data_IF_800481823412
#
_entry.id   IF_800481823412
#
_cell.length_a   1.000
_cell.length_b   1.000
_cell.length_c   1.000
_cell.angle_alpha   90.00
_cell.angle_beta   90.00
_cell.angle_gamma   90.00
#
_symmetry.space_group_name_H-M   'P 1'
#
loop_
_entity.id
_entity.type
_entity.pdbx_description
1 polymer ?
#
# COMPACT_ATOMS: atom_id res chain seq x y z
N UNK A 1 12.48 5.24 -31.05
CA UNK A 1 13.79 4.15 -30.28
C UNK A 1 11.85 3.55 -29.17
N UNK A 2 11.32 2.36 -29.78
CA UNK A 2 9.98 1.53 -29.14
C UNK A 2 10.49 1.61 -28.13
N UNK A 3 9.81 1.92 -26.86
CA UNK A 3 9.83 1.17 -25.68
C UNK A 3 9.20 0.04 -25.60
N UNK A 4 9.97 -0.92 -25.33
CA UNK A 4 9.25 -2.40 -25.52
C UNK A 4 8.52 -2.64 -24.14
N UNK A 5 7.15 -2.16 -24.38
CA UNK A 5 6.05 -1.99 -23.59
C UNK A 5 5.87 -2.99 -22.88
N UNK A 6 6.70 -3.18 -21.43
CA UNK A 6 6.65 -4.39 -20.20
C UNK A 6 7.03 -5.82 -20.89
N UNK A 7 8.32 -6.12 -19.85
CA UNK A 7 8.20 -7.34 -20.49
C UNK A 7 7.58 -8.42 -19.54
N UNK A 8 6.68 -9.19 -20.56
CA UNK A 8 5.94 -10.09 -19.62
C UNK A 8 6.25 -10.87 -19.03
N UNK A 9 7.01 -10.59 -17.88
CA UNK A 9 7.78 -11.62 -16.71
C UNK A 9 7.13 -11.71 -15.50
N UNK A 10 6.44 -12.63 -15.09
CA UNK A 10 6.13 -12.94 -14.22
C UNK A 10 6.35 -12.33 -13.11
N UNK A 11 5.49 -11.91 -11.78
CA UNK A 11 5.62 -11.22 -10.48
C UNK A 11 6.60 -12.55 -10.30
N UNK A 12 7.61 -12.15 -8.68
CA UNK A 12 8.41 -13.52 -8.71
C UNK A 12 7.53 -14.39 -7.31
N UNK A 13 7.33 -13.53 -6.69
CA UNK A 13 6.29 -13.75 -5.21
C UNK A 13 5.26 -12.74 -5.15
N UNK A 14 4.06 -13.81 -4.62
CA UNK A 14 3.29 -13.56 -4.07
C UNK A 14 3.18 -13.75 -2.50
N UNK A 15 3.16 -13.08 -1.71
CA UNK A 15 2.76 -13.44 -0.02
C UNK A 15 1.10 -12.88 0.38
N UNK A 16 0.78 -13.59 0.43
CA UNK A 16 -0.80 -13.10 1.11
C UNK A 16 -1.00 -13.48 2.46
N UNK A 17 -1.34 -12.03 3.33
CA UNK A 17 -1.19 -11.55 5.00
C UNK A 17 -2.41 -12.99 5.06
N UNK A 18 -2.37 -12.83 6.39
CA UNK A 18 -3.35 -13.25 6.99
C UNK A 18 -3.31 -13.05 8.27
N UNK A 19 -4.36 -12.94 9.37
CA UNK A 19 -4.07 -13.36 11.06
C UNK A 19 -3.64 -15.11 11.11
N UNK A 20 -3.09 -15.08 12.39
CA UNK A 20 -2.78 -16.06 13.08
C UNK A 20 -4.22 -16.57 13.33
N UNK A 21 -4.20 -18.30 13.23
CA UNK A 21 -5.75 -18.38 12.89
C UNK A 21 -6.03 -18.89 15.13
N UNK A 22 -5.34 -19.06 15.72
CA UNK A 22 -5.48 -18.74 16.90
C UNK A 22 -5.53 -17.66 17.69
N UNK A 23 -5.58 -16.43 16.56
CA UNK A 23 -5.39 -15.22 17.31
C UNK A 23 -4.35 -14.18 18.15
N UNK A 24 -4.45 -14.03 19.02
CA UNK A 24 -3.97 -12.98 19.71
C UNK A 24 -4.39 -13.18 21.50
N UNK A 25 -3.49 -13.38 22.22
CA UNK A 25 -4.35 -13.95 23.84
C UNK A 25 -3.84 -12.96 24.93
N UNK A 26 -4.52 -12.96 25.74
CA UNK A 26 -3.58 -12.13 27.20
C UNK A 26 -3.44 -10.77 27.09
N UNK A 27 -4.26 -10.12 26.25
CA UNK A 27 -4.17 -8.83 26.01
C UNK A 27 -2.83 -8.48 25.62
N UNK A 28 -1.79 -9.14 24.86
CA UNK A 28 -0.44 -8.86 24.23
C UNK A 28 -0.88 -8.78 22.89
N UNK A 29 -0.46 -7.91 22.31
CA UNK A 29 -0.02 -7.96 20.65
C UNK A 29 1.44 -8.29 20.76
N UNK A 30 1.50 -9.12 20.55
CA UNK A 30 3.24 -10.00 20.07
C UNK A 30 3.42 -9.39 18.57
N UNK A 31 4.88 -8.66 18.35
CA UNK A 31 4.83 -8.37 16.75
C UNK A 31 5.46 -9.25 16.04
N UNK A 32 5.17 -10.27 15.34
CA UNK A 32 5.32 -11.13 15.08
C UNK A 32 5.40 -11.82 13.21
N UNK A 33 5.79 -12.86 13.01
CA UNK A 33 5.56 -13.52 11.33
C UNK A 33 5.86 -14.78 11.33
N UNK A 34 5.12 -15.53 10.57
CA UNK A 34 5.28 -16.69 10.12
C UNK A 34 4.74 -17.31 9.06
N UNK A 35 5.52 -18.01 8.32
CA UNK A 35 4.49 -18.40 7.14
C UNK A 35 3.77 -20.32 7.31
N UNK A 36 2.91 -19.97 7.70
CA UNK A 36 1.81 -20.72 7.64
C UNK A 36 1.09 -20.91 6.45
N UNK A 37 0.34 -22.37 6.89
CA UNK A 37 -0.94 -22.60 5.62
C UNK A 37 -1.94 -21.49 5.36
N UNK A 38 -2.37 -21.74 4.29
CA UNK A 38 -3.36 -20.55 3.89
C UNK A 38 -4.72 -20.85 4.61
N UNK A 39 -5.24 -20.19 4.98
CA UNK A 39 -6.51 -20.11 5.66
C UNK A 39 -7.46 -19.73 4.86
N UNK A 40 -7.56 -18.59 4.11
CA UNK A 40 -8.32 -18.46 2.68
C UNK A 40 -7.64 -17.95 1.37
N UNK A 41 -6.24 -17.91 1.38
CA UNK A 41 -5.07 -17.49 0.48
C UNK A 41 -5.65 -18.73 -0.67
N UNK A 42 -6.02 -19.94 -0.79
CA UNK A 42 -6.05 -20.52 -1.98
C UNK A 42 -7.46 -20.99 -2.42
N UNK A 43 -8.04 -19.73 -1.96
CA UNK A 43 -9.34 -19.22 -2.83
C UNK A 43 -9.09 -18.18 -3.68
N UNK A 44 -8.22 -17.42 -3.59
CA UNK A 44 -8.36 -15.79 -4.79
C UNK A 44 -6.72 -16.29 -5.94
N UNK A 45 -5.83 -17.51 -5.58
CA UNK A 45 -4.84 -17.84 -5.78
C UNK A 45 -5.09 -19.43 -6.42
N UNK A 46 -5.09 -19.66 -7.82
CA UNK A 46 -4.75 -20.86 -8.21
C UNK A 46 -3.42 -21.35 -8.93
N UNK A 47 -2.80 -22.07 -9.28
CA UNK A 47 -1.71 -22.64 -9.87
C UNK A 47 -2.22 -23.09 -11.47
N UNK A 48 -1.94 -22.56 -12.03
CA UNK A 48 -2.22 -22.89 -13.50
C UNK A 48 -1.84 -23.91 -13.98
N UNK A 49 -1.62 -24.66 -15.18
CA UNK A 49 -1.33 -25.60 -16.34
C UNK A 49 0.06 -25.17 -16.72
N UNK A 50 0.54 -24.01 -16.50
CA UNK A 50 2.30 -23.38 -17.09
C UNK A 50 3.00 -23.56 -15.83
N UNK A 51 2.36 -23.98 -14.79
CA UNK A 51 2.89 -24.31 -13.10
C UNK A 51 3.23 -22.66 -12.68
N UNK A 52 2.21 -21.93 -13.15
CA UNK A 52 2.60 -20.11 -12.68
C UNK A 52 0.93 -20.05 -11.78
N UNK A 53 1.07 -18.71 -10.86
CA UNK A 53 0.04 -19.09 -10.17
C UNK A 53 -0.50 -17.85 -10.87
N UNK A 54 -1.97 -17.98 -10.59
CA UNK A 54 -2.66 -16.92 -11.51
C UNK A 54 -4.00 -16.20 -10.51
N UNK A 55 -4.53 -15.23 -10.38
CA UNK A 55 -5.18 -14.08 -9.70
C UNK A 55 -5.88 -13.18 -10.27
N UNK A 56 -6.33 -12.54 -9.19
CA UNK A 56 -7.32 -11.32 -9.35
C UNK A 56 -6.17 -10.35 -10.54
N UNK A 57 -5.28 -10.03 -9.88
CA UNK A 57 -4.27 -9.27 -10.53
C UNK A 57 -4.73 -7.67 -10.81
N UNK A 58 -5.73 -7.22 -10.51
CA UNK A 58 -6.18 -6.33 -10.53
C UNK A 58 -7.35 -6.05 -12.72
N UNK A 59 -7.86 -7.27 -12.32
CA UNK A 59 -8.26 -7.66 -13.93
C UNK A 59 -7.34 -8.25 -14.61
N UNK A 60 -5.94 -7.76 -14.67
CA UNK A 60 -5.17 -8.21 -15.51
C UNK A 60 -4.94 -10.14 -15.92
N UNK A 61 -5.45 -10.05 -16.81
CA UNK A 61 -5.70 -11.66 -17.01
C UNK A 61 -3.97 -12.63 -17.58
N UNK A 62 -3.76 -11.44 -18.31
CA UNK A 62 -1.81 -12.18 -18.78
C UNK A 62 -0.83 -11.58 -17.40
N UNK A 63 -1.21 -11.31 -16.60
CA UNK A 63 -0.44 -11.45 -15.04
C UNK A 63 -0.63 -12.61 -14.27
N UNK A 64 0.69 -12.99 -13.99
CA UNK A 64 0.87 -14.45 -13.07
C UNK A 64 1.96 -13.83 -12.43
N UNK A 65 2.26 -15.00 -11.32
CA UNK A 65 3.59 -15.20 -10.38
C UNK A 65 4.07 -16.49 -10.83
N UNK A 66 5.59 -16.17 -10.37
CA UNK A 66 6.51 -17.83 -9.94
C UNK A 66 5.82 -18.88 -8.75
N UNK A 67 5.78 -17.68 -7.95
CA UNK A 67 5.22 -18.68 -6.26
C UNK A 67 4.20 -17.74 -5.67
N UNK A 68 3.91 -18.64 -4.64
CA UNK A 68 2.44 -18.11 -3.74
C UNK A 68 2.96 -18.70 -2.72
N UNK A 69 2.38 -18.10 -1.21
CA UNK A 69 2.71 -18.35 0.05
C UNK A 69 1.47 -17.54 0.70
N UNK A 70 1.34 -17.87 2.13
CA UNK A 70 0.56 -17.13 3.03
C UNK A 70 1.51 -16.82 4.42
N UNK A 71 0.98 -15.66 4.44
CA UNK A 71 1.96 -15.48 6.18
C UNK A 71 1.29 -14.81 7.20
N UNK A 72 1.21 -15.56 7.82
CA UNK A 72 0.14 -14.88 9.35
C UNK A 72 1.35 -13.71 9.87
N UNK A 73 0.81 -12.50 9.82
CA UNK A 73 1.56 -11.80 10.57
C UNK A 73 0.56 -10.70 11.76
N UNK A 74 1.20 -10.14 12.87
CA UNK A 74 0.59 -9.48 13.73
C UNK A 74 1.91 -8.39 13.68
N UNK A 75 1.77 -7.26 13.26
CA UNK A 75 2.32 -6.27 13.20
C UNK A 75 2.64 -4.41 12.35
N UNK A 76 3.15 -4.35 12.22
CA UNK A 76 3.41 -2.84 11.96
C UNK A 76 4.29 -2.54 10.13
N UNK A 77 4.23 -1.46 9.46
CA UNK A 77 5.22 -1.39 8.44
C UNK A 77 6.26 -1.91 8.24
N UNK A 78 7.37 -1.96 9.52
CA UNK A 78 8.61 -2.12 10.23
C UNK A 78 8.71 -3.99 10.14
N UNK A 79 7.92 -4.24 10.55
CA UNK A 79 7.46 -5.69 10.75
C UNK A 79 7.35 -6.38 9.41
N UNK A 80 6.66 -5.90 8.35
CA UNK A 80 6.68 -6.07 7.06
C UNK A 80 7.95 -5.78 6.38
N UNK A 81 8.79 -4.40 6.82
CA UNK A 81 10.05 -4.71 6.45
C UNK A 81 11.25 -5.60 6.39
N UNK A 82 11.36 -6.18 7.83
CA UNK A 82 11.42 -7.40 8.32
C UNK A 82 11.17 -8.70 7.28
N UNK A 83 9.63 -8.82 7.21
CA UNK A 83 9.71 -10.02 6.56
C UNK A 83 10.31 -9.79 5.20
N UNK A 84 10.29 -9.10 4.37
CA UNK A 84 10.80 -8.78 2.66
C UNK A 84 12.01 -9.30 3.45
N UNK A 85 13.13 -8.57 4.11
CA UNK A 85 14.46 -8.46 4.39
C UNK A 85 15.06 -9.94 4.37
N UNK A 86 14.45 -10.40 5.55
CA UNK A 86 15.02 -12.33 6.06
C UNK A 86 14.20 -13.22 5.42
N UNK A 87 12.98 -12.94 4.45
CA UNK A 87 12.55 -13.83 3.37
C UNK A 87 12.19 -14.04 2.26
N UNK A 88 12.65 -12.76 1.93
CA UNK A 88 12.27 -12.58 0.50
C UNK A 88 13.31 -11.79 0.26
N UNK A 89 14.38 -11.78 0.19
CA UNK A 89 15.84 -10.49 -0.41
C UNK A 89 15.73 -11.33 -1.79
N UNK A 90 15.79 -12.37 -2.20
CA UNK A 90 15.95 -12.66 -3.14
C UNK A 90 14.88 -12.25 -4.66
N UNK A 91 13.55 -12.09 -3.89
CA UNK A 91 12.76 -11.70 -4.89
C UNK A 91 12.82 -10.47 -5.97
N UNK A 92 13.18 -10.29 -6.91
CA UNK A 92 12.71 -8.61 -7.67
C UNK A 92 11.88 -8.44 -7.95
N UNK A 93 10.77 -8.82 -7.59
CA UNK A 93 9.22 -8.77 -7.90
C UNK A 93 8.06 -9.40 -6.82
N UNK A 94 7.71 -8.70 -5.54
CA UNK A 94 7.02 -9.18 -4.69
C UNK A 94 5.81 -8.29 -4.65
N UNK A 95 4.37 -9.02 -4.36
CA UNK A 95 2.85 -8.27 -4.40
C UNK A 95 2.53 -8.93 -3.14
N UNK A 96 2.65 -8.10 -2.25
CA UNK A 96 1.77 -8.04 -0.53
C UNK A 96 0.56 -7.87 -1.33
N UNK A 97 -0.33 -9.19 -0.53
CA UNK A 97 -1.58 -9.04 -0.82
C UNK A 97 -2.25 -9.13 0.77
N UNK A 98 -3.40 -8.72 0.82
CA UNK A 98 -4.34 -8.33 2.11
C UNK A 98 -3.33 -7.27 2.65
N UNK A 99 -2.37 -6.44 2.13
CA UNK A 99 -1.79 -5.08 3.15
C UNK A 99 -2.31 -4.28 3.89
N UNK A 100 -3.46 -4.60 3.96
CA UNK A 100 -4.31 -3.80 5.41
C UNK A 100 -4.56 -4.77 7.02
N UNK A 101 -3.66 -5.84 7.01
CA UNK A 101 -3.11 -6.59 8.11
C UNK A 101 -2.01 -5.99 8.53
N UNK A 102 -1.50 -4.91 8.21
CA UNK A 102 -0.41 -4.13 8.45
C UNK A 102 -0.55 -2.88 8.96
N UNK A 103 -0.35 -2.28 10.40
CA UNK A 103 -0.21 -1.63 10.85
C UNK A 103 0.68 -0.62 11.01
N UNK A 104 0.42 1.25 11.17
CA UNK A 104 1.59 1.99 11.14
C UNK A 104 2.44 1.83 12.09
N UNK A 105 3.39 2.07 11.88
CA UNK A 105 4.74 1.43 13.04
C UNK A 105 4.98 3.00 13.73
N UNK A 106 4.33 4.20 13.86
CA UNK A 106 4.30 5.20 14.86
C UNK A 106 3.28 5.99 13.91
N UNK A 107 1.78 5.66 14.40
CA UNK A 107 0.92 6.55 13.92
C UNK A 107 0.70 7.77 14.18
N UNK A 108 0.84 9.35 13.04
CA UNK A 108 0.78 10.23 13.21
C UNK A 108 2.66 11.35 13.22
N UNK A 109 3.35 10.53 13.67
CA UNK A 109 4.74 10.57 13.27
C UNK A 109 5.46 11.89 12.08
N UNK A 110 6.54 11.55 12.08
CA UNK A 110 7.44 12.74 10.92
C UNK A 110 6.79 11.28 9.65
N UNK A 111 7.19 10.33 9.42
CA UNK A 111 7.40 9.59 8.39
C UNK A 111 5.62 9.44 7.66
N UNK A 112 5.28 9.07 8.81
CA UNK A 112 3.54 9.05 8.29
C UNK A 112 2.93 10.13 7.82
N UNK A 113 3.01 11.66 8.39
CA UNK A 113 2.92 12.50 7.96
C UNK A 113 3.09 13.69 6.70
N UNK A 114 4.59 12.59 6.02
CA UNK A 114 5.30 12.45 5.01
C UNK A 114 4.72 12.37 3.81
N UNK A 115 4.33 10.73 4.45
CA UNK A 115 3.73 9.86 3.50
C UNK A 115 2.27 10.46 3.27
N UNK A 116 1.60 11.06 4.01
CA UNK A 116 0.26 11.45 3.50
C UNK A 116 0.32 12.60 3.35
N UNK A 117 1.30 14.14 3.34
CA UNK A 117 1.66 15.20 2.27
C UNK A 117 1.79 14.68 1.02
N UNK A 118 2.37 13.81 0.77
CA UNK A 118 2.98 13.53 -0.48
C UNK A 118 1.86 13.23 -1.37
N UNK A 119 0.69 12.54 -1.01
CA UNK A 119 -0.61 12.01 -1.43
C UNK A 119 -1.38 13.33 -1.98
N UNK A 120 -0.86 14.46 -2.92
CA UNK A 120 -1.31 15.43 -3.48
C UNK A 120 -2.52 14.97 -4.75
N UNK A 121 -4.09 15.55 -4.99
CA UNK A 121 -4.63 15.24 -5.81
C UNK A 121 -4.28 15.56 -7.11
N UNK A 122 -4.74 14.69 -8.07
CA UNK A 122 -4.29 14.95 -9.64
C UNK A 122 -4.92 16.49 -10.07
N UNK A 123 -4.20 17.51 -11.00
CA UNK A 123 -4.41 18.79 -11.08
C UNK A 123 -6.09 18.93 -11.47
N UNK A 124 -6.21 18.51 -12.28
CA UNK A 124 -7.69 18.60 -13.18
C UNK A 124 -8.83 18.44 -12.13
N UNK A 125 -8.43 17.12 -10.70
CA UNK A 125 -9.21 17.23 -9.91
C UNK A 125 -9.56 18.40 -9.29
N UNK A 126 -8.03 18.78 -8.90
CA UNK A 126 -8.50 20.33 -7.61
C UNK A 126 -8.84 21.54 -8.45
N UNK A 127 -9.02 21.28 -9.88
CA UNK A 127 -9.04 22.81 -10.74
C UNK A 127 -10.80 22.26 -11.02
N UNK A 128 -11.26 21.86 -11.02
CA UNK A 128 -12.61 21.49 -10.67
C UNK A 128 -13.54 21.60 -9.73
N UNK A 129 -12.71 21.64 -8.54
CA UNK A 129 -12.94 21.55 -7.20
C UNK A 129 -12.87 23.19 -6.71
N UNK A 130 -11.94 23.85 -7.40
CA UNK A 130 -11.21 25.27 -7.23
C UNK A 130 -13.06 26.45 -8.12
N UNK A 131 -12.97 25.73 -9.59
CA UNK A 131 -13.88 26.25 -10.18
C UNK A 131 -15.60 25.94 -9.44
N UNK A 132 -15.67 25.10 -8.70
CA UNK A 132 -17.42 24.85 -7.74
C UNK A 132 -17.11 25.76 -6.95
N UNK A 133 -15.90 25.64 -6.04
CA UNK A 133 -15.85 26.42 -5.02
C UNK A 133 -15.92 28.03 -5.55
N UNK A 134 -15.70 28.53 -6.27
CA UNK A 134 -15.56 29.98 -6.61
C UNK A 134 -17.25 30.02 -7.32
N UNK A 135 -17.52 29.38 -8.41
CA UNK A 135 -19.14 29.79 -8.72
C UNK A 135 -20.24 29.36 -7.76
N UNK A 136 -19.89 28.20 -6.54
CA UNK A 136 -21.42 28.18 -6.19
C UNK A 136 -21.12 28.38 -4.22
N UNK A 137 -19.96 28.66 -4.22
CA UNK A 137 -19.69 29.05 -2.39
C UNK A 137 -19.05 30.20 -2.28
N UNK A 138 -18.83 31.06 -3.07
CA UNK A 138 -17.59 32.45 -3.15
C UNK A 138 -16.49 32.37 -2.46
N UNK A 139 -15.52 30.93 -2.98
CA UNK A 139 -14.64 30.51 -2.17
C UNK A 139 -13.59 30.33 -3.15
N UNK A 140 -12.25 31.03 -2.68
CA UNK A 140 -10.91 30.38 -3.40
C UNK A 140 -10.10 30.43 -2.48
N UNK A 141 -8.62 29.87 -2.31
CA UNK A 141 -7.81 29.95 -1.91
C UNK A 141 -6.87 31.17 -0.73
N UNK A 142 -6.92 32.60 -1.33
CA UNK A 142 -6.53 33.68 -0.86
C UNK A 142 -7.84 34.36 -0.34
N UNK A 143 -8.81 34.23 -0.35
CA UNK A 143 -10.22 34.21 0.63
C UNK A 143 -9.98 33.24 1.57
N UNK A 144 -9.89 32.15 1.54
CA UNK A 144 -9.78 31.20 2.57
C UNK A 144 -8.18 30.83 3.56
N UNK A 145 -7.72 31.37 2.66
CA UNK A 145 -6.21 31.34 3.60
C UNK A 145 -6.05 29.66 3.36
N UNK A 146 -6.24 29.27 2.31
CA UNK A 146 -5.80 27.83 1.80
C UNK A 146 -4.86 27.43 0.85
N UNK A 147 -4.47 28.82 0.21
CA UNK A 147 -2.86 28.40 -0.31
C UNK A 147 -1.83 27.51 -0.12
N UNK A 148 -1.38 26.21 -0.68
CA UNK A 148 -0.46 25.64 -0.23
C UNK A 148 0.75 25.64 -1.54
N UNK A 149 1.95 25.61 -1.13
CA UNK A 149 3.24 25.66 -1.74
C UNK A 149 3.06 24.49 -2.96
N UNK A 150 3.67 24.97 -3.35
CA UNK A 150 3.57 24.27 -5.04
C UNK A 150 4.29 22.61 -4.75
N UNK A 151 5.51 22.26 -3.92
CA UNK A 151 5.81 21.52 -3.41
C UNK A 151 5.33 21.24 -1.78
N UNK A 152 4.45 19.61 -1.89
CA UNK A 152 4.22 18.91 -0.79
C UNK A 152 5.93 18.85 0.23
N UNK A 153 6.91 19.08 0.32
CA UNK A 153 8.01 19.16 0.54
C UNK A 153 7.89 20.38 1.52
N UNK A 154 7.79 21.41 0.97
CA UNK A 154 7.96 22.89 1.52
C UNK A 154 6.52 22.89 2.97
N UNK A 155 5.34 22.49 2.70
CA UNK A 155 4.31 22.77 2.78
C UNK A 155 4.81 22.76 4.66
N UNK A 156 4.67 23.42 5.37
CA UNK A 156 4.61 23.66 6.90
C UNK A 156 3.70 23.84 7.39
N UNK A 157 2.95 23.05 8.76
CA UNK A 157 1.98 23.69 9.63
C UNK A 157 2.52 25.03 10.25
N UNK A 158 1.89 26.40 9.98
CA UNK A 158 1.93 27.61 10.22
C UNK A 158 1.45 27.37 11.67
N UNK A 159 1.89 26.88 12.89
CA UNK A 159 1.54 27.08 14.44
C UNK A 159 0.77 28.74 14.45
N UNK A 160 -0.41 29.34 14.39
CA UNK A 160 -1.13 30.22 15.03
C UNK A 160 -1.25 29.80 16.92
N UNK A 161 -0.08 31.08 17.13
CA UNK A 161 -0.45 31.31 18.81
C UNK A 161 -1.67 31.64 18.53
N UNK A 162 -2.31 31.31 19.64
CA UNK A 162 -4.22 31.83 19.98
C UNK A 162 -3.46 33.04 21.21
#
# INVERSE_FOLDING_TARGET
MIRSDTNHDAIDEVVYLQAYAEGWSDGKYEIKFDKRECINGGRFYERADDGKWSGWFFTYTNVRARQFSCVSIQGDSNTLADLVERDHSEAMSLFIDRAEAILHSSFGDSYYWEARRSMRYAKHLVEIGDKFRSEKLNSNDVSDKTVLDKSWVETKKVRRSF
#
